data_IF_507710874134
#
_entry.id   IF_507710874134
#
_cell.length_a   1.000
_cell.length_b   1.000
_cell.length_c   1.000
_cell.angle_alpha   90.00
_cell.angle_beta   90.00
_cell.angle_gamma   90.00
#
_symmetry.space_group_name_H-M   'P 1'
#
loop_
_entity.id
_entity.type
_entity.pdbx_description
1 polymer ?
#
# COMPACT_ATOMS: atom_id res chain seq x y z
N UNK A 1 10.45 5.23 3.39
CA UNK A 1 9.79 5.55 3.14
C UNK A 1 8.88 4.78 4.13
N UNK A 2 7.60 5.11 4.98
CA UNK A 2 6.66 3.98 5.66
C UNK A 2 5.21 4.63 5.18
N UNK A 3 4.04 3.99 4.69
CA UNK A 3 3.47 3.93 4.13
C UNK A 3 2.08 3.54 5.36
N UNK A 4 1.08 4.35 5.67
CA UNK A 4 0.27 4.43 6.87
C UNK A 4 -0.98 4.63 6.61
N UNK A 5 -1.65 4.10 5.42
CA UNK A 5 -3.19 4.42 5.69
C UNK A 5 -3.85 3.50 5.98
N UNK A 6 -4.80 4.48 7.00
CA UNK A 6 -5.54 3.81 7.81
C UNK A 6 -7.51 4.19 7.49
N UNK A 7 -8.11 3.44 6.30
CA UNK A 7 -7.48 2.02 5.61
C UNK A 7 -8.55 2.22 3.96
N UNK A 8 -7.87 2.06 3.29
CA UNK A 8 -8.52 1.31 1.80
C UNK A 8 -9.30 0.74 1.95
N UNK A 9 -10.31 1.64 1.12
CA UNK A 9 -11.90 0.41 1.14
C UNK A 9 -12.76 0.56 2.31
N UNK A 10 -12.16 1.29 3.32
CA UNK A 10 -13.23 1.51 4.59
C UNK A 10 -14.22 2.67 4.62
N UNK A 11 -15.41 2.27 4.56
CA UNK A 11 -15.89 3.06 4.12
C UNK A 11 -15.91 4.18 5.79
N UNK A 12 -16.14 3.82 6.82
CA UNK A 12 -15.96 4.37 7.96
C UNK A 12 -14.62 5.55 8.17
N UNK A 13 -13.93 5.35 7.14
CA UNK A 13 -12.86 6.11 6.84
C UNK A 13 -13.21 7.00 5.77
N UNK A 14 -13.55 6.86 5.06
CA UNK A 14 -13.57 7.83 3.70
C UNK A 14 -13.30 7.12 2.44
N UNK A 15 -13.41 5.55 2.96
CA UNK A 15 -12.69 5.05 1.55
C UNK A 15 -13.45 4.15 0.71
N UNK A 16 -13.22 3.95 -0.83
CA UNK A 16 -14.08 3.36 -1.46
C UNK A 16 -14.14 2.04 -2.16
N UNK A 17 -14.25 1.50 -3.07
CA UNK A 17 -13.97 -0.11 -3.53
C UNK A 17 -12.55 0.17 -4.28
N UNK A 18 -12.81 1.12 -5.06
CA UNK A 18 -11.52 1.26 -5.89
C UNK A 18 -9.98 1.61 -5.25
N UNK A 19 -9.88 2.21 -4.20
CA UNK A 19 -8.30 2.19 -3.63
C UNK A 19 -8.11 0.94 -3.25
N UNK A 20 -8.66 -0.13 -3.30
CA UNK A 20 -8.16 -1.64 -3.54
C UNK A 20 -6.74 -1.67 -4.76
N UNK A 21 -7.50 -1.17 -6.05
CA UNK A 21 -6.93 -1.59 -7.30
C UNK A 21 -5.64 -0.30 -7.20
N UNK A 22 -6.19 0.82 -6.46
CA UNK A 22 -5.37 2.36 -6.77
C UNK A 22 -3.94 2.25 -5.94
N UNK A 23 -3.99 1.65 -4.94
CA UNK A 23 -3.55 1.86 -3.87
C UNK A 23 -1.95 1.03 -4.85
N UNK A 24 -2.27 -0.31 -5.10
CA UNK A 24 -1.24 -0.78 -5.89
C UNK A 24 -0.66 -0.43 -6.94
N UNK A 25 -1.53 0.44 -8.08
CA UNK A 25 -0.85 1.52 -8.75
C UNK A 25 -0.20 2.19 -7.94
N UNK A 26 -0.36 2.96 -6.68
CA UNK A 26 0.65 4.01 -6.13
C UNK A 26 1.39 3.13 -5.77
N UNK A 27 1.40 2.41 -4.90
CA UNK A 27 2.51 1.95 -4.94
C UNK A 27 3.79 1.45 -5.46
N UNK A 28 3.48 0.69 -6.88
CA UNK A 28 4.32 0.49 -7.99
C UNK A 28 5.06 1.78 -8.52
N UNK A 29 4.12 2.88 -8.64
CA UNK A 29 4.55 3.92 -9.24
C UNK A 29 5.55 4.75 -8.17
N UNK A 30 5.50 4.29 -6.88
CA UNK A 30 6.50 4.88 -6.23
C UNK A 30 7.87 4.23 -5.99
N UNK A 31 7.61 2.85 -6.12
CA UNK A 31 8.78 2.01 -6.35
C UNK A 31 9.68 2.47 -7.73
N UNK A 32 9.06 2.54 -8.63
CA UNK A 32 9.70 2.63 -10.42
C UNK A 32 10.31 4.05 -9.86
N UNK A 33 9.55 5.15 -9.38
CA UNK A 33 10.10 6.50 -9.11
C UNK A 33 11.49 6.24 -7.95
N UNK A 34 11.37 5.65 -6.85
CA UNK A 34 12.25 4.95 -6.11
C UNK A 34 14.12 4.75 -6.64
N UNK A 35 13.63 3.59 -7.59
CA UNK A 35 14.43 3.02 -8.57
C UNK A 35 15.34 3.85 -9.27
N UNK A 36 14.31 5.04 -9.83
CA UNK A 36 15.00 6.05 -10.75
C UNK A 36 15.89 7.21 -9.99
N UNK A 37 15.35 7.67 -8.58
CA UNK A 37 16.23 8.28 -8.21
C UNK A 37 17.21 7.88 -7.27
N UNK A 38 17.06 7.13 -6.60
CA UNK A 38 18.00 6.04 -5.39
C UNK A 38 17.47 4.49 -5.27
N UNK A 39 17.98 3.42 -5.58
CA UNK A 39 17.91 2.34 -5.49
C UNK A 39 17.61 1.76 -4.56
N UNK A 40 18.41 2.37 -3.23
CA UNK A 40 18.60 2.15 -1.43
C UNK A 40 17.18 2.79 -0.88
N UNK A 41 16.40 3.60 -1.62
CA UNK A 41 15.52 3.75 -0.54
C UNK A 41 14.59 2.44 -0.86
N UNK A 42 13.87 2.41 0.27
CA UNK A 42 13.09 1.33 0.87
C UNK A 42 11.34 2.22 0.55
N UNK A 43 10.80 1.08 0.70
CA UNK A 43 9.05 1.00 1.01
C UNK A 43 8.44 0.51 1.83
N UNK A 44 7.96 0.93 3.44
CA UNK A 44 7.08 0.04 4.33
C UNK A 44 5.72 0.23 4.13
N UNK A 45 4.83 -0.66 4.37
CA UNK A 45 3.57 -0.59 4.70
C UNK A 45 3.21 -1.31 5.80
N UNK A 46 2.45 -0.14 6.59
CA UNK A 46 2.11 -0.39 7.61
C UNK A 46 0.44 -1.13 7.89
N UNK A 47 0.67 -2.63 7.84
CA UNK A 47 -1.23 -3.70 7.58
C UNK A 47 -1.74 -3.27 9.43
N UNK A 48 -2.73 -3.59 9.29
CA UNK A 48 -3.79 -4.03 10.66
C UNK A 48 -4.04 -5.09 10.73
N UNK A 49 -3.97 -5.43 12.22
CA UNK A 49 -3.91 -6.44 12.41
C UNK A 49 -5.33 -7.22 12.48
N UNK A 50 -6.43 -6.46 12.22
CA UNK A 50 -7.91 -6.75 11.99
C UNK A 50 -8.14 -7.20 10.57
N UNK A 51 -8.81 -8.15 10.50
CA UNK A 51 -8.92 -9.05 9.21
C UNK A 51 -10.20 -7.62 8.93
N UNK A 52 -10.91 -7.40 9.48
CA UNK A 52 -12.05 -6.15 9.24
C UNK A 52 -11.42 -4.72 8.13
N UNK A 53 -10.27 -4.60 8.26
CA UNK A 53 -9.35 -3.27 7.89
C UNK A 53 -8.34 -4.57 6.68
N UNK A 54 -8.01 -5.39 6.97
CA UNK A 54 -6.70 -5.94 6.10
C UNK A 54 -7.41 -6.36 4.68
N UNK A 55 -8.57 -7.02 4.52
CA UNK A 55 -9.62 -7.48 3.34
C UNK A 55 -9.47 -6.10 2.52
N UNK A 56 -8.95 -4.94 2.72
CA UNK A 56 -9.12 -3.50 1.85
C UNK A 56 -7.66 -3.60 0.89
N UNK A 57 -6.80 -4.26 1.60
CA UNK A 57 -5.29 -3.92 0.89
C UNK A 57 -5.32 -5.35 0.15
N UNK A 58 -5.30 -5.34 -1.11
CA UNK A 58 -4.42 -6.63 -2.21
C UNK A 58 -2.53 -6.75 -1.68
N UNK A 59 -3.06 -7.66 -0.51
CA UNK A 59 -1.27 -7.56 -0.16
C UNK A 59 -0.36 -8.46 -0.82
N UNK A 60 -1.10 -9.17 -1.89
CA UNK A 60 -0.07 -10.25 -2.74
C UNK A 60 0.43 -9.54 -3.85
N UNK A 61 -0.42 -8.28 -4.17
CA UNK A 61 0.17 -7.43 -5.51
C UNK A 61 0.91 -6.60 -4.18
N UNK A 62 0.32 -5.88 -3.30
CA UNK A 62 1.42 -5.28 -2.70
C UNK A 62 2.91 -5.24 -2.33
N UNK A 63 2.98 -6.57 -2.18
CA UNK A 63 4.31 -7.41 -1.77
C UNK A 63 5.24 -6.87 -2.69
N UNK A 64 4.88 -7.11 -4.05
CA UNK A 64 6.01 -7.15 -5.44
C UNK A 64 6.43 -5.49 -5.12
N UNK A 65 6.27 -4.82 -4.59
CA UNK A 65 6.62 -3.35 -4.29
C UNK A 65 7.33 -2.77 -3.25
N UNK A 66 6.43 -3.41 -1.79
CA UNK A 66 7.03 -2.82 -0.60
C UNK A 66 8.40 -3.94 -0.09
N UNK A 67 9.44 -3.32 0.57
CA UNK A 67 10.66 -4.12 1.00
C UNK A 67 10.03 -4.39 2.30
N UNK A 68 8.70 -4.04 2.94
CA UNK A 68 8.61 -5.11 4.39
C UNK A 68 6.69 -4.44 4.62
N UNK A 69 6.26 -5.60 5.44
CA UNK A 69 5.05 -5.14 6.41
C UNK A 69 5.25 -5.04 7.31
#
# INVERSE_FOLDING_TARGET
VDLDWEYPVAPDRGGSPEDFENFVVFVSRMRERFHKENPGWEITMTLPASYWYLRGFDVKSLQEYVTYF
#
